data_IF_123888164932
#
_entry.id   IF_123888164932
#
_cell.length_a   1.000
_cell.length_b   1.000
_cell.length_c   1.000
_cell.angle_alpha   90.00
_cell.angle_beta   90.00
_cell.angle_gamma   90.00
#
_symmetry.space_group_name_H-M   'P 1'
#
loop_
_entity.id
_entity.type
_entity.pdbx_description
1 polymer ?
#
# COMPACT_ATOMS: atom_id res chain seq x y z
N UNK A 1 -12.90 1.96 4.58
CA UNK A 1 -11.45 2.34 4.35
C UNK A 1 -11.03 2.46 5.85
N UNK A 2 -10.48 1.23 6.18
CA UNK A 2 -10.25 1.14 7.41
C UNK A 2 -8.46 2.01 7.21
N UNK A 3 -7.90 2.30 8.20
CA UNK A 3 -6.52 2.76 8.68
C UNK A 3 -5.69 2.27 8.15
N UNK A 4 -5.35 0.67 8.75
CA UNK A 4 -4.65 0.09 8.32
C UNK A 4 -4.51 -0.04 6.59
N UNK A 5 -5.76 -0.20 5.56
CA UNK A 5 -5.40 -0.32 4.37
C UNK A 5 -5.37 0.74 3.35
N UNK A 6 -5.71 1.85 4.42
CA UNK A 6 -5.32 3.43 3.93
C UNK A 6 -3.56 3.34 3.79
N UNK A 7 -2.85 3.06 5.37
CA UNK A 7 -1.46 2.57 5.23
C UNK A 7 -0.67 1.66 4.46
N UNK A 8 -1.40 0.45 4.12
CA UNK A 8 -0.82 -0.35 3.15
C UNK A 8 -1.21 0.38 1.93
N UNK A 9 -1.74 1.15 1.48
CA UNK A 9 -1.72 1.73 0.02
C UNK A 9 -0.48 2.50 0.30
N UNK A 10 -0.62 3.85 1.01
CA UNK A 10 0.44 4.40 1.39
C UNK A 10 1.92 3.89 1.37
N UNK A 11 2.24 3.21 1.59
CA UNK A 11 3.41 1.80 1.77
C UNK A 11 3.57 1.54 0.57
N UNK A 12 2.77 0.63 -0.30
CA UNK A 12 2.96 0.15 -1.72
C UNK A 12 3.04 1.22 -2.21
N UNK A 13 2.74 2.94 -2.50
CA UNK A 13 3.16 3.58 -3.04
C UNK A 13 5.08 4.18 -2.90
N UNK A 14 5.27 4.04 -1.56
CA UNK A 14 6.58 4.38 -1.49
C UNK A 14 7.36 3.15 -1.65
N UNK A 15 6.79 1.67 -1.69
CA UNK A 15 7.64 0.84 -2.89
C UNK A 15 7.97 1.04 -3.68
N UNK A 16 7.09 1.34 -4.50
CA UNK A 16 6.77 1.55 -5.97
C UNK A 16 7.95 2.77 -6.55
N UNK A 17 7.72 3.74 -5.40
CA UNK A 17 8.35 4.81 -5.86
C UNK A 17 10.10 4.45 -5.49
N UNK A 18 10.25 3.51 -4.68
CA UNK A 18 11.92 2.82 -4.56
C UNK A 18 12.10 2.09 -5.33
N UNK A 19 11.52 1.27 -5.98
CA UNK A 19 11.87 0.27 -7.09
C UNK A 19 12.18 1.60 -8.23
N UNK A 20 11.45 2.18 -8.37
CA UNK A 20 11.52 3.40 -9.98
C UNK A 20 11.28 2.48 -10.67
N UNK A 21 11.72 3.23 -11.84
CA UNK A 21 11.82 2.86 -13.17
C UNK A 21 9.63 2.09 -14.37
N UNK A 22 9.15 2.93 -13.13
CA UNK A 22 7.49 2.61 -14.12
C UNK A 22 7.40 3.44 -15.30
N UNK A 23 6.85 2.26 -15.95
CA UNK A 23 6.52 3.41 -17.40
C UNK A 23 5.13 3.48 -17.54
N UNK A 24 4.50 3.60 -16.45
CA UNK A 24 3.24 4.00 -16.63
C UNK A 24 2.75 5.43 -15.35
N UNK A 25 2.37 6.32 -14.98
CA UNK A 25 1.92 7.12 -13.78
C UNK A 25 1.10 6.55 -13.05
N UNK A 26 0.38 5.53 -13.77
CA UNK A 26 -1.18 4.76 -13.13
C UNK A 26 -0.76 3.56 -12.40
N UNK A 27 -0.83 3.92 -10.89
CA UNK A 27 -1.12 2.68 -10.17
C UNK A 27 -2.03 1.83 -10.20
N UNK A 28 -2.14 0.18 -10.06
CA UNK A 28 -3.45 -0.29 -9.92
C UNK A 28 -3.01 -0.86 -8.34
N UNK A 29 -4.27 -0.70 -7.69
CA UNK A 29 -4.60 -1.35 -6.39
C UNK A 29 -5.41 -2.49 -6.50
N UNK A 30 -5.63 -3.91 -6.33
CA UNK A 30 -6.57 -4.74 -6.64
C UNK A 30 -6.61 -4.85 -4.69
N UNK A 31 -8.49 -4.66 -4.72
CA UNK A 31 -8.89 -4.75 -3.48
C UNK A 31 -9.63 -5.65 -3.20
N UNK A 32 -10.51 -6.24 -2.21
CA UNK A 32 -11.30 -6.99 -2.34
C UNK A 32 -12.47 -6.57 -1.19
N UNK A 33 -11.77 -5.13 -0.77
CA UNK A 33 -12.92 -3.85 0.21
C UNK A 33 -13.50 -3.50 -0.86
N UNK A 34 -14.70 -3.03 -0.89
CA UNK A 34 -15.62 -2.25 -1.66
C UNK A 34 -15.37 -1.14 -0.91
N UNK A 35 -15.45 -0.49 0.06
CA UNK A 35 -15.61 0.95 0.83
C UNK A 35 -13.34 1.14 0.70
N UNK A 36 -12.57 0.30 0.18
CA UNK A 36 -11.51 1.20 -0.17
C UNK A 36 -11.24 1.37 -1.93
N UNK A 37 -12.11 0.49 -2.69
CA UNK A 37 -12.16 0.89 -4.00
C UNK A 37 -12.93 2.15 -4.24
N UNK A 38 -13.97 2.40 -3.13
CA UNK A 38 -15.01 3.27 -3.24
C UNK A 38 -13.89 4.66 -2.59
N UNK A 39 -13.17 4.60 -1.45
CA UNK A 39 -12.44 5.52 -1.12
C UNK A 39 -11.17 6.15 -2.54
N UNK A 40 -10.70 5.34 -2.56
CA UNK A 40 -9.81 5.66 -4.46
C UNK A 40 -10.53 5.96 -5.29
N UNK A 41 -11.50 5.63 -5.50
CA UNK A 41 -12.23 6.19 -6.79
C UNK A 41 -13.16 7.76 -6.15
N UNK A 42 -13.23 8.04 -5.47
CA UNK A 42 -13.24 9.43 -4.46
C UNK A 42 -12.66 10.13 -4.41
N UNK A 43 -11.50 9.51 -4.54
CA UNK A 43 -9.76 10.54 -3.51
C UNK A 43 -10.64 10.78 -2.01
N UNK A 44 -11.43 10.58 -1.45
CA UNK A 44 -11.76 10.85 -0.06
C UNK A 44 -12.58 9.51 0.88
N UNK A 45 -12.25 9.59 2.07
CA UNK A 45 -12.66 9.03 3.03
C UNK A 45 -13.69 9.79 4.38
N UNK A 46 -15.17 9.29 4.75
CA UNK A 46 -16.20 9.77 5.94
C UNK A 46 -15.14 9.79 7.02
N UNK A 47 -14.23 9.20 7.34
CA UNK A 47 -13.29 9.13 8.36
C UNK A 47 -12.46 10.23 8.41
N UNK A 48 -12.45 10.96 9.38
CA UNK A 48 -11.58 12.30 10.11
C UNK A 48 -10.20 11.86 9.84
N UNK A 49 -9.80 10.83 10.50
CA UNK A 49 -8.47 10.12 10.64
C UNK A 49 -7.75 9.63 9.35
N UNK A 50 -8.63 9.19 8.77
CA UNK A 50 -8.97 8.58 7.56
C UNK A 50 -8.36 9.47 6.42
N UNK A 51 -8.90 10.43 6.77
CA UNK A 51 -8.87 11.51 5.86
C UNK A 51 -7.94 12.29 5.80
N UNK A 52 -7.09 12.50 6.72
CA UNK A 52 -5.76 13.08 6.90
C UNK A 52 -4.91 11.82 6.52
N UNK A 53 -4.94 10.87 6.70
CA UNK A 53 -3.87 10.15 5.72
C UNK A 53 -4.05 10.23 4.31
N UNK A 54 -5.07 10.24 4.01
CA UNK A 54 -5.60 10.41 2.50
C UNK A 54 -5.16 11.56 1.70
N UNK A 55 -5.25 12.52 2.75
CA UNK A 55 -4.50 14.15 1.64
C UNK A 55 -3.19 13.93 1.93
N UNK A 56 -2.27 13.11 2.47
CA UNK A 56 -1.22 12.36 2.60
C UNK A 56 -0.56 11.78 0.98
N UNK A 57 -1.63 10.98 1.04
CA UNK A 57 -1.58 10.16 0.02
C UNK A 57 -1.55 11.08 -1.30
N UNK A 58 -2.54 11.92 -1.04
CA UNK A 58 -2.74 12.57 -2.93
C UNK A 58 -1.66 13.74 -2.67
N UNK A 59 -0.85 14.43 -1.29
CA UNK A 59 -0.28 15.29 -2.06
C UNK A 59 1.19 14.30 -2.72
N UNK A 60 1.08 13.31 -2.43
CA UNK A 60 2.23 11.86 -2.57
C UNK A 60 2.22 11.57 -4.20
N UNK A 61 1.18 11.19 -4.48
CA UNK A 61 0.73 11.24 -6.06
C UNK A 61 0.71 12.36 -6.79
N UNK A 62 0.30 13.53 -6.36
CA UNK A 62 0.21 14.99 -6.95
C UNK A 62 2.01 15.49 -7.27
N UNK A 63 2.89 15.25 -6.31
CA UNK A 63 4.00 15.60 -6.50
C UNK A 63 4.81 14.62 -7.27
N UNK A 64 4.62 13.23 -7.38
CA UNK A 64 5.23 12.49 -8.54
C UNK A 64 4.07 12.08 -9.48
N UNK A 65 3.12 13.10 -9.76
CA UNK A 65 2.12 12.79 -10.96
C UNK A 65 1.93 11.48 -11.35
N UNK A 66 1.31 10.88 -10.29
CA UNK A 66 0.91 9.52 -10.10
C UNK A 66 -0.70 9.46 -9.94
N UNK A 67 -0.61 8.15 -10.60
CA UNK A 67 -2.19 8.56 -10.25
C UNK A 67 -3.29 7.25 -9.79
N UNK A 68 -4.00 6.67 -9.20
CA UNK A 68 -4.21 5.14 -8.35
C UNK A 68 -5.61 4.45 -9.17
N UNK A 69 -5.35 3.79 -9.94
CA UNK A 69 -6.90 2.38 -10.33
C UNK A 69 -7.47 1.98 -9.13
N UNK A 70 -8.22 1.55 -8.54
CA UNK A 70 -9.02 0.59 -7.90
C UNK A 70 -9.50 -0.84 -8.81
N UNK A 71 -8.85 -1.75 -8.78
CA UNK A 71 -9.75 -3.11 -9.39
C UNK A 71 -10.25 -3.99 -8.17
N UNK A 72 -10.89 -4.86 -9.18
CA UNK A 72 -11.92 -5.42 -7.57
C UNK A 72 -10.60 -7.41 -7.61
N UNK A 73 -10.18 -7.79 -6.60
CA UNK A 73 -9.63 -9.13 -6.58
C UNK A 73 -11.09 -9.90 -5.83
N UNK A 74 -11.25 -11.04 -5.73
CA UNK A 74 -11.80 -12.00 -4.85
C UNK A 74 -11.16 -12.35 -3.48
N UNK A 75 -11.44 -12.68 -2.87
CA UNK A 75 -10.95 -12.78 -1.66
C UNK A 75 -10.11 -13.67 -1.48
N UNK A 76 -10.38 -15.00 -2.27
CA UNK A 76 -9.36 -16.06 -2.51
C UNK A 76 -8.25 -15.64 -3.29
N UNK A 77 -8.33 -15.02 -4.08
CA UNK A 77 -7.24 -14.57 -4.89
C UNK A 77 -6.07 -13.22 -4.69
N UNK A 78 -6.56 -12.79 -3.33
CA UNK A 78 -6.21 -11.39 -2.59
C UNK A 78 -4.84 -12.10 -2.41
N UNK A 79 -3.55 -11.60 -2.80
CA UNK A 79 -2.35 -12.34 -2.41
C UNK A 79 -2.14 -12.19 -0.95
N UNK A 80 -2.41 -10.42 -1.23
CA UNK A 80 -1.91 -9.43 0.23
C UNK A 80 -2.67 -9.86 1.75
N UNK A 81 -4.02 -11.03 1.78
CA UNK A 81 -4.38 -11.32 2.53
C UNK A 81 -3.91 -12.37 3.78
N UNK A 82 -2.77 -13.49 2.88
CA UNK A 82 -1.72 -14.14 3.35
C UNK A 82 -1.31 -13.01 4.43
N UNK A 83 -0.28 -12.58 3.43
CA UNK A 83 0.66 -11.30 3.95
C UNK A 83 0.24 -10.77 4.86
N UNK A 84 -0.71 -9.52 4.85
CA UNK A 84 -1.21 -8.99 6.24
C UNK A 84 -1.51 -9.74 7.42
N UNK A 85 -1.60 -11.32 7.65
CA UNK A 85 -1.19 -12.08 8.96
C UNK A 85 -0.21 -12.48 8.96
N UNK A 86 0.87 -12.40 8.28
CA UNK A 86 2.24 -12.56 8.35
C UNK A 86 2.81 -14.33 8.09
N UNK A 87 1.53 -14.60 6.91
CA UNK A 87 2.22 -15.78 6.19
C UNK A 87 2.83 -15.47 4.83
N UNK A 88 4.49 -15.81 4.91
CA UNK A 88 5.35 -15.36 4.16
C UNK A 88 5.42 -16.40 3.14
N UNK A 89 4.64 -17.69 3.35
CA UNK A 89 5.14 -19.03 2.34
C UNK A 89 4.91 -18.67 1.27
N UNK A 90 6.11 -19.53 1.27
CA UNK A 90 5.82 -19.29 -0.71
C UNK A 90 6.46 -17.57 -1.99
N UNK A 91 7.42 -17.23 -0.49
CA UNK A 91 7.92 -15.76 -1.30
C UNK A 91 9.42 -15.69 -1.07
N UNK A 92 10.27 -15.11 -1.80
CA UNK A 92 11.36 -14.87 -2.15
C UNK A 92 11.74 -14.06 -1.12
N UNK A 93 12.86 -14.43 -0.08
CA UNK A 93 13.51 -12.85 0.87
C UNK A 93 14.29 -11.99 -0.45
N UNK A 94 14.33 -12.13 -1.03
CA UNK A 94 14.88 -11.43 -2.37
C UNK A 94 14.11 -10.14 -2.85
N UNK A 95 13.08 -10.14 -2.93
CA UNK A 95 12.03 -9.86 -3.22
C UNK A 95 11.44 -8.53 -1.79
N UNK A 96 12.00 -8.24 -1.28
CA UNK A 96 11.73 -7.45 -0.46
C UNK A 96 12.27 -6.25 -0.18
N UNK A 97 11.32 -4.74 0.20
CA UNK A 97 11.36 -3.71 -0.02
C UNK A 97 11.63 -3.33 1.18
N UNK A 98 13.34 -2.86 1.37
CA UNK A 98 13.57 -1.78 2.66
C UNK A 98 12.84 -0.45 2.56
N UNK A 99 11.78 0.08 3.02
CA UNK A 99 11.32 1.81 2.69
C UNK A 99 11.88 2.25 4.35
N UNK A 100 12.05 3.40 3.94
CA UNK A 100 12.52 4.72 5.06
C UNK A 100 10.73 4.61 5.86
N UNK A 101 10.33 4.32 6.67
CA UNK A 101 9.16 4.07 7.64
C UNK A 101 8.42 5.35 7.52
N UNK A 102 7.59 6.42 6.88
CA UNK A 102 6.97 7.47 7.23
C UNK A 102 7.01 7.75 8.85
N UNK A 103 7.28 9.00 9.25
CA UNK A 103 7.52 9.32 10.56
C UNK A 103 5.79 9.42 11.69
N UNK A 104 4.83 9.37 10.58
CA UNK A 104 3.58 9.75 10.99
C UNK A 104 3.66 7.66 11.27
N UNK A 105 4.48 6.82 11.20
CA UNK A 105 3.93 5.67 11.33
C UNK A 105 5.32 4.73 11.93
N UNK A 106 6.53 5.48 12.41
CA UNK A 106 7.87 4.85 13.15
C UNK A 106 7.11 4.49 14.22
N UNK A 107 6.11 4.61 14.81
CA UNK A 107 6.11 4.47 16.61
C UNK A 107 4.91 3.44 16.14
N UNK A 108 4.52 3.06 15.30
CA UNK A 108 3.27 2.22 14.67
C UNK A 108 3.51 0.81 14.19
N UNK A 109 4.70 0.72 13.39
CA UNK A 109 4.95 -0.19 12.34
C UNK A 109 6.86 -0.57 12.63
N UNK A 110 7.01 -1.62 12.68
CA UNK A 110 8.43 -2.42 12.35
C UNK A 110 8.50 -2.96 11.17
N UNK A 111 9.59 -2.81 10.40
CA UNK A 111 10.18 -3.71 9.34
C UNK A 111 11.14 -4.55 9.39
N UNK A 112 10.28 -5.61 9.28
CA UNK A 112 11.06 -7.39 9.62
C UNK A 112 12.02 -7.59 8.21
N UNK A 113 13.05 -7.79 7.83
CA UNK A 113 13.72 -8.08 7.00
C UNK A 113 14.27 -9.45 7.35
N UNK A 114 14.13 -10.55 6.10
CA UNK A 114 14.77 -11.59 5.99
C UNK A 114 15.44 -12.14 5.67
N UNK A 115 17.06 -12.51 5.95
CA UNK A 115 18.20 -12.88 5.20
C UNK A 115 17.63 -14.13 4.21
N UNK A 116 18.57 -13.87 3.08
CA UNK A 116 18.59 -15.27 2.48
C UNK A 116 19.13 -16.23 3.14
N UNK A 117 18.84 -17.53 3.43
CA UNK A 117 19.89 -18.60 3.63
C UNK A 117 20.93 -18.92 2.43
N UNK A 118 21.91 -18.71 3.04
CA UNK A 118 23.10 -18.85 2.18
C UNK A 118 23.71 -19.91 1.07
#
# INVERSE_FOLDING_TARGET
LSWLETVAIKLGILMLMKIGNYRSRKIIVWTDNTTTKSAIKKRKSRSITVTTKWKEIQKLLIKNQLDLEPRRVTSGENRADALSRGDWTGLDPSNQILIVIPEDLVELLAQCHFLSPL
#
